data_IF_893648879835
#
_entry.id   IF_893648879835
#
_cell.length_a   1.000
_cell.length_b   1.000
_cell.length_c   1.000
_cell.angle_alpha   90.00
_cell.angle_beta   90.00
_cell.angle_gamma   90.00
#
_symmetry.space_group_name_H-M   'P 1'
#
loop_
_entity.id
_entity.type
_entity.pdbx_description
1 polymer ?
#
# COMPACT_ATOMS: atom_id res chain seq x y z
N UNK A 1 3.31 16.16 -1.87
CA UNK A 1 3.91 15.51 -3.02
C UNK A 1 4.47 14.16 -2.30
N UNK A 2 5.64 14.86 -1.61
CA UNK A 2 6.63 13.68 -1.19
C UNK A 2 6.31 13.17 0.00
N UNK A 3 5.34 13.26 0.13
CA UNK A 3 4.83 11.74 1.55
C UNK A 3 3.88 11.20 0.80
N UNK A 4 3.53 10.98 -0.67
CA UNK A 4 2.45 10.06 -0.98
C UNK A 4 3.75 9.09 -2.24
N UNK A 5 4.63 10.13 -2.29
CA UNK A 5 6.21 8.68 -3.12
C UNK A 5 6.35 7.84 -2.18
N UNK A 6 7.12 9.03 -1.12
CA UNK A 6 7.21 7.91 0.23
C UNK A 6 6.67 7.03 0.78
N UNK A 7 5.19 6.52 0.85
CA UNK A 7 4.46 6.02 1.19
C UNK A 7 4.50 5.30 -0.13
N UNK A 8 5.13 5.18 -1.43
CA UNK A 8 4.79 3.97 -2.19
C UNK A 8 5.48 3.42 -2.37
N UNK A 9 6.82 4.28 -1.94
CA UNK A 9 8.39 3.45 -2.08
C UNK A 9 7.97 2.29 -0.93
N UNK A 10 7.57 2.72 0.11
CA UNK A 10 7.95 2.37 1.42
C UNK A 10 6.83 0.59 1.35
N UNK A 11 5.65 1.03 0.55
CA UNK A 11 4.94 -0.35 0.12
C UNK A 11 5.58 -1.16 -0.67
N UNK A 12 6.31 -0.76 -2.05
CA UNK A 12 7.24 -1.12 -2.97
C UNK A 12 8.43 -2.02 -2.06
N UNK A 13 9.02 -1.39 -0.99
CA UNK A 13 9.90 -2.21 -0.30
C UNK A 13 9.40 -3.74 0.58
N UNK A 14 8.12 -2.99 1.46
CA UNK A 14 7.71 -4.03 1.64
C UNK A 14 7.37 -5.16 0.85
N UNK A 15 6.54 -4.98 -0.47
CA UNK A 15 5.91 -5.98 -1.01
C UNK A 15 7.14 -6.64 -2.03
N UNK A 16 8.39 -6.28 -2.14
CA UNK A 16 9.98 -6.82 -2.65
C UNK A 16 9.98 -7.75 -1.64
N UNK A 17 10.58 -7.48 0.02
CA UNK A 17 11.05 -8.29 0.77
C UNK A 17 9.53 -9.65 1.21
N UNK A 18 8.37 -9.53 0.84
CA UNK A 18 7.10 -10.60 0.75
C UNK A 18 7.38 -11.34 0.42
N UNK A 19 7.66 -10.86 -1.30
CA UNK A 19 7.42 -11.70 -2.08
C UNK A 19 8.30 -12.39 -2.67
N UNK A 20 9.92 -12.00 -1.93
CA UNK A 20 11.10 -12.90 -2.12
C UNK A 20 10.89 -14.09 -1.06
N UNK A 21 10.37 -13.88 0.19
CA UNK A 21 9.93 -14.90 1.20
C UNK A 21 8.89 -15.79 0.68
N UNK A 22 8.01 -15.40 -0.06
CA UNK A 22 7.42 -16.18 -0.66
C UNK A 22 7.95 -17.10 -1.55
N UNK A 23 8.91 -16.56 -2.76
CA UNK A 23 9.28 -16.84 -3.41
C UNK A 23 10.57 -18.40 -2.94
N UNK A 24 11.22 -18.19 -1.98
CA UNK A 24 12.67 -18.85 -1.34
C UNK A 24 11.59 -20.05 -0.50
N UNK A 25 10.88 -19.73 -0.01
CA UNK A 25 9.61 -20.70 1.71
C UNK A 25 8.81 -21.97 0.55
N UNK A 26 7.76 -20.62 -0.24
CA UNK A 26 6.65 -21.72 -0.69
C UNK A 26 6.25 -21.87 -1.63
N UNK A 27 7.13 -20.92 -2.66
CA UNK A 27 6.48 -21.10 -3.98
C UNK A 27 6.97 -23.35 -4.51
N UNK A 28 7.51 -23.56 -4.04
CA UNK A 28 7.18 -25.30 -3.75
C UNK A 28 6.70 -25.96 -3.07
N UNK A 29 5.89 -25.33 -2.64
CA UNK A 29 4.58 -25.85 -2.17
C UNK A 29 3.46 -26.50 -2.58
N UNK A 30 2.84 -27.53 -2.72
CA UNK A 30 1.39 -28.09 -3.41
C UNK A 30 0.73 -27.28 -2.89
N UNK A 31 0.75 -26.77 -1.65
CA UNK A 31 -0.53 -25.91 -1.17
C UNK A 31 -0.99 -24.91 -1.71
N UNK A 32 -1.58 -24.88 -3.13
CA UNK A 32 -2.44 -24.02 -3.87
C UNK A 32 -3.37 -23.26 -3.44
N UNK A 33 -3.98 -23.42 -2.54
CA UNK A 33 -5.19 -22.26 -2.25
C UNK A 33 -4.64 -21.86 -0.97
N UNK A 34 -3.60 -21.93 -0.05
CA UNK A 34 -2.77 -21.12 1.01
C UNK A 34 -2.42 -20.20 -0.01
N UNK A 35 -0.95 -20.93 -0.56
CA UNK A 35 -0.38 -20.21 -1.75
C UNK A 35 -0.74 -18.62 -2.40
N UNK A 36 -2.01 -18.93 -2.75
CA UNK A 36 -3.03 -18.45 -3.30
C UNK A 36 -3.00 -17.33 -2.16
N UNK A 37 -4.23 -17.28 -1.07
CA UNK A 37 -4.70 -16.83 0.08
C UNK A 37 -3.27 -15.99 0.13
N UNK A 38 -1.96 -16.31 0.90
CA UNK A 38 -1.05 -16.08 1.25
C UNK A 38 -0.35 -14.81 -0.01
N UNK A 39 -0.35 -15.10 -1.18
CA UNK A 39 0.00 -13.87 -2.13
C UNK A 39 -1.16 -13.04 -2.25
N UNK A 40 -2.04 -12.86 -2.23
CA UNK A 40 -3.12 -12.05 -2.14
C UNK A 40 -2.72 -11.32 -0.62
N UNK A 41 -2.78 -11.71 0.00
CA UNK A 41 -2.76 -11.62 1.55
C UNK A 41 -1.63 -10.39 1.66
N UNK A 42 -0.27 -11.06 1.42
CA UNK A 42 0.81 -10.30 1.18
C UNK A 42 0.98 -8.99 0.67
N UNK A 43 -0.01 -8.86 -0.45
CA UNK A 43 0.06 -7.72 -1.38
C UNK A 43 -0.59 -6.64 -0.48
N UNK A 44 -2.28 -7.15 -0.13
CA UNK A 44 -2.60 -5.95 0.58
C UNK A 44 -2.21 -5.96 1.70
N UNK A 45 -0.95 -6.59 2.35
CA UNK A 45 -0.55 -6.10 3.99
C UNK A 45 0.77 -5.43 3.35
N UNK A 46 1.38 -5.29 2.10
CA UNK A 46 2.50 -4.54 1.87
C UNK A 46 1.54 -2.85 1.62
N UNK A 47 0.64 -2.99 1.55
CA UNK A 47 0.17 -1.40 1.21
C UNK A 47 -0.73 -0.90 2.62
N UNK A 48 -0.77 -1.95 3.98
CA UNK A 48 -1.49 -1.58 4.50
C UNK A 48 -0.50 -1.43 5.82
N UNK A 49 0.88 -1.78 5.82
CA UNK A 49 1.63 -1.80 6.90
C UNK A 49 2.25 -0.37 6.86
N UNK A 50 2.77 0.33 6.20
CA UNK A 50 2.84 1.49 6.06
C UNK A 50 2.02 2.91 6.27
N UNK A 51 0.91 2.58 6.46
CA UNK A 51 -0.40 3.27 6.98
C UNK A 51 -0.32 3.47 8.66
N UNK A 52 0.41 1.97 9.28
CA UNK A 52 0.26 1.37 10.60
C UNK A 52 1.43 2.91 10.99
N UNK A 53 1.41 4.01 11.33
CA UNK A 53 2.45 4.67 12.45
C UNK A 53 2.55 3.83 13.60
N UNK A 54 3.56 3.50 13.86
CA UNK A 54 3.50 3.47 15.46
C UNK A 54 4.62 4.96 15.95
N UNK A 55 4.22 5.25 16.78
CA UNK A 55 5.13 6.15 17.22
C UNK A 55 5.51 5.94 18.79
N UNK A 56 6.60 6.04 18.65
CA UNK A 56 7.47 5.16 19.86
C UNK A 56 7.88 6.60 20.78
N UNK A 57 7.32 6.91 21.49
CA UNK A 57 7.95 8.07 23.11
C UNK A 57 8.96 7.74 23.79
N UNK A 58 10.16 8.33 23.31
CA UNK A 58 11.70 8.51 24.00
C UNK A 58 11.87 9.73 24.56
N UNK A 59 11.98 8.99 25.75
CA UNK A 59 12.21 10.23 26.68
C UNK A 59 13.97 11.19 26.39
N UNK A 60 14.11 11.82 26.97
CA UNK A 60 15.84 12.35 25.90
C UNK A 60 16.60 12.03 27.28
N UNK A 61 17.61 11.40 27.14
CA UNK A 61 18.50 11.07 28.26
C UNK A 61 19.17 12.40 28.91
N UNK A 62 18.93 12.59 30.07
CA UNK A 62 19.85 13.45 30.47
C UNK A 62 19.33 15.03 30.38
N UNK A 63 18.24 15.28 29.98
CA UNK A 63 17.86 16.46 30.20
C UNK A 63 17.10 16.52 31.35
N UNK A 64 17.06 16.73 32.39
CA UNK A 64 16.69 16.68 33.74
C UNK A 64 15.80 18.18 33.77
N UNK A 65 14.22 18.35 33.86
CA UNK A 65 13.61 19.57 33.69
C UNK A 65 14.16 20.74 35.12
N UNK A 66 14.92 20.27 35.60
CA UNK A 66 15.96 20.96 36.56
C UNK A 66 16.68 21.54 36.32
N UNK A 67 17.46 21.76 34.84
CA UNK A 67 18.41 22.54 34.42
C UNK A 67 18.52 23.12 33.51
N UNK A 68 17.41 23.75 33.08
CA UNK A 68 16.93 24.63 31.87
C UNK A 68 16.83 25.86 33.27
N UNK A 69 17.93 26.17 33.82
CA UNK A 69 17.72 27.87 33.80
C UNK A 69 17.06 28.20 33.06
N UNK A 70 15.77 28.93 33.34
CA UNK A 70 15.38 29.53 32.16
C UNK A 70 15.84 31.25 32.27
N UNK A 71 16.52 30.84 30.94
CA UNK A 71 17.27 32.16 30.25
C UNK A 71 16.08 33.55 30.78
N UNK A 72 16.85 34.45 31.82
CA UNK A 72 15.50 35.04 32.45
C UNK A 72 15.36 36.55 31.03
N UNK A 73 14.26 36.39 30.76
CA UNK A 73 13.67 37.17 29.68
C UNK A 73 14.10 38.27 29.40
N UNK A 74 14.69 38.97 30.87
CA UNK A 74 15.70 39.82 30.46
C UNK A 74 17.12 39.95 29.74
N UNK A 75 17.48 38.97 29.36
CA UNK A 75 18.76 38.17 28.40
C UNK A 75 18.18 38.93 27.25
N UNK A 76 17.21 38.77 26.72
CA UNK A 76 16.78 38.87 25.23
C UNK A 76 16.50 40.38 25.18
N UNK A 77 15.98 40.78 26.43
CA UNK A 77 15.64 42.72 25.98
C UNK A 77 17.15 43.12 26.42
N UNK A 78 18.29 43.05 26.64
CA UNK A 78 19.42 43.95 26.90
C UNK A 78 19.93 44.22 25.44
N UNK A 79 20.09 43.09 24.65
CA UNK A 79 21.09 43.07 23.33
C UNK A 79 19.97 43.59 21.70
N UNK A 80 18.74 43.82 22.51
CA UNK A 80 17.79 44.50 21.12
C UNK A 80 17.44 45.54 21.07
N UNK A 81 18.18 46.64 22.08
CA UNK A 81 17.97 47.93 22.27
C UNK A 81 19.26 48.31 21.60
N UNK A 82 19.54 48.04 20.45
CA UNK A 82 20.07 48.76 19.29
C UNK A 82 19.80 50.06 19.17
N UNK A 83 19.77 51.13 20.09
CA UNK A 83 19.27 52.62 20.21
C UNK A 83 19.65 52.61 18.69
N UNK A 84 18.49 52.87 17.93
CA UNK A 84 18.48 53.33 16.32
C UNK A 84 18.65 54.64 16.58
N UNK A 85 20.13 55.29 16.65
CA UNK A 85 20.67 56.24 16.72
C UNK A 85 21.41 56.21 15.17
N UNK A 86 20.48 56.46 13.83
CA UNK A 86 21.06 56.72 13.17
C UNK A 86 21.30 57.85 12.66
N UNK A 87 22.37 58.81 12.45
CA UNK A 87 22.51 60.10 12.33
C UNK A 87 21.19 60.48 11.03
N UNK A 88 20.64 61.61 11.11
CA UNK A 88 19.86 61.48 10.19
C UNK A 88 20.64 62.23 8.39
N UNK A 89 21.85 62.11 8.85
CA UNK A 89 22.86 62.43 7.51
C UNK A 89 23.74 60.86 6.53
N UNK A 90 22.71 59.92 7.05
CA UNK A 90 23.04 58.82 6.26
C UNK A 90 21.69 57.67 6.37
N UNK A 91 20.50 58.45 6.10
CA UNK A 91 19.55 58.07 5.37
C UNK A 91 19.94 57.73 3.25
N UNK A 92 20.41 58.25 2.89
CA UNK A 92 20.34 58.88 1.44
C UNK A 92 21.25 57.60 1.09
N UNK A 93 22.05 57.05 1.82
CA UNK A 93 23.49 55.79 1.52
C UNK A 93 23.04 54.67 1.44
N UNK A 94 21.73 54.44 2.35
CA UNK A 94 21.71 53.32 1.88
C UNK A 94 20.55 52.84 1.11
N UNK A 95 20.52 52.53 0.15
CA UNK A 95 19.43 52.10 -0.62
C UNK A 95 20.08 51.02 -0.96
N UNK A 96 19.96 49.62 0.22
CA UNK A 96 19.23 48.51 0.38
C UNK A 96 19.05 48.01 -1.18
N UNK A 97 19.83 47.77 -2.30
CA UNK A 97 19.38 47.01 -3.35
C UNK A 97 19.21 45.65 -3.05
N UNK A 98 17.53 45.13 -3.18
CA UNK A 98 16.95 44.18 -2.09
C UNK A 98 17.70 42.82 -3.20
N UNK A 99 18.29 42.28 -2.72
CA UNK A 99 19.28 41.14 -3.83
C UNK A 99 18.00 40.45 -4.46
N UNK A 100 17.98 40.74 -5.60
CA UNK A 100 16.92 39.74 -6.44
C UNK A 100 16.97 38.15 -6.50
N UNK A 101 16.04 37.87 -5.99
CA UNK A 101 15.48 36.46 -5.70
C UNK A 101 16.14 35.25 -6.67
N UNK A 102 16.90 34.85 -5.92
CA UNK A 102 17.57 33.71 -6.40
C UNK A 102 16.92 32.50 -7.27
N UNK A 103 17.21 32.72 -8.80
CA UNK A 103 16.35 31.62 -9.04
C UNK A 103 15.77 30.50 -8.35
N UNK A 104 14.62 30.02 -8.10
CA UNK A 104 14.18 29.08 -7.56
C UNK A 104 14.97 27.70 -7.82
N UNK A 105 15.21 26.76 -6.86
CA UNK A 105 16.25 25.80 -7.61
C UNK A 105 15.00 24.75 -8.00
N UNK A 106 15.50 23.91 -9.07
CA UNK A 106 14.24 22.97 -9.89
C UNK A 106 13.70 22.20 -8.69
N UNK A 107 12.15 21.77 -8.35
CA UNK A 107 11.65 20.94 -7.57
C UNK A 107 11.79 19.53 -7.97
N UNK A 108 12.68 18.81 -8.27
CA UNK A 108 12.95 17.31 -8.66
C UNK A 108 11.55 16.54 -8.02
N UNK A 109 10.72 17.04 -6.87
CA UNK A 109 9.88 16.25 -6.27
C UNK A 109 8.68 16.54 -7.12
N UNK A 110 8.72 17.61 -7.62
CA UNK A 110 7.27 17.69 -9.16
C UNK A 110 7.33 17.45 -9.98
N UNK A 111 8.83 16.83 -10.70
CA UNK A 111 9.15 16.12 -11.54
C UNK A 111 8.47 14.19 -11.67
N UNK A 112 9.47 14.28 -10.32
CA UNK A 112 9.08 12.46 -9.88
C UNK A 112 7.41 12.45 -10.19
N UNK A 113 7.08 13.09 -9.10
CA UNK A 113 5.23 13.09 -9.13
C UNK A 113 4.51 12.90 -10.70
N UNK A 114 5.08 14.14 -11.28
CA UNK A 114 4.56 14.21 -12.93
C UNK A 114 4.72 12.49 -13.50
N UNK A 115 6.00 12.00 -13.32
CA UNK A 115 6.37 10.41 -14.39
C UNK A 115 5.62 9.96 -13.33
N UNK A 116 5.38 9.70 -12.11
CA UNK A 116 5.07 8.69 -11.39
C UNK A 116 3.04 8.72 -11.64
N UNK A 117 2.78 9.91 -11.75
CA UNK A 117 1.05 10.02 -12.21
C UNK A 117 0.90 9.60 -13.34
N UNK A 118 1.67 9.97 -14.02
CA UNK A 118 1.79 9.58 -16.13
C UNK A 118 1.85 8.40 -16.25
N UNK A 119 2.97 7.18 -15.52
CA UNK A 119 3.05 5.72 -15.67
C UNK A 119 1.52 4.94 -14.91
N UNK A 120 1.18 5.82 -14.18
CA UNK A 120 -0.36 5.17 -12.89
C UNK A 120 -1.36 5.35 -14.32
N UNK A 121 -1.58 6.41 -14.59
CA UNK A 121 -2.67 6.68 -15.48
C UNK A 121 -2.65 6.02 -16.58
N UNK A 122 -1.22 5.74 -17.31
CA UNK A 122 -1.14 4.97 -18.41
C UNK A 122 -1.71 3.64 -17.90
N UNK A 123 -0.59 2.62 -17.23
CA UNK A 123 -1.17 1.71 -16.69
C UNK A 123 -2.62 1.36 -16.45
N UNK A 124 -3.63 2.25 -15.75
CA UNK A 124 -4.84 2.35 -15.19
C UNK A 124 -5.32 2.44 -16.98
N UNK A 125 -5.30 3.08 -17.51
CA UNK A 125 -6.00 3.53 -18.96
C UNK A 125 -6.06 2.57 -19.88
N UNK A 126 -4.38 1.22 -19.59
CA UNK A 126 -4.26 0.38 -20.33
C UNK A 126 -5.14 -1.28 -19.87
N UNK A 127 -5.14 -1.06 -18.62
CA UNK A 127 -5.84 -1.67 -17.87
C UNK A 127 -7.46 -2.10 -17.96
N UNK A 128 -8.32 -0.81 -18.31
CA UNK A 128 -9.77 -0.39 -18.33
C UNK A 128 -9.87 -0.48 -19.89
N UNK A 129 -8.80 -0.84 -20.81
CA UNK A 129 -8.84 -0.78 -22.06
C UNK A 129 -9.07 -2.65 -22.29
N UNK A 130 -8.05 -3.33 -21.69
CA UNK A 130 -8.22 -4.32 -21.81
C UNK A 130 -9.57 -5.08 -21.24
N UNK A 131 -9.92 -4.56 -19.88
CA UNK A 131 -11.12 -5.04 -19.60
C UNK A 131 -12.50 -4.86 -20.29
N UNK A 132 -12.52 -3.66 -20.96
CA UNK A 132 -13.48 -3.58 -22.30
C UNK A 132 -13.31 -4.19 -22.98
N UNK A 133 -12.00 -4.41 -23.90
CA UNK A 133 -12.08 -5.29 -24.99
C UNK A 133 -12.70 -7.20 -24.32
N UNK A 134 -12.60 -7.60 -23.08
CA UNK A 134 -13.31 -8.75 -22.70
C UNK A 134 -14.49 -8.44 -22.47
N UNK A 135 -14.51 -7.23 -22.00
CA UNK A 135 -16.39 -6.99 -22.28
C UNK A 135 -17.18 -7.05 -23.17
N UNK A 136 -16.57 -6.96 -23.92
CA UNK A 136 -16.73 -6.41 -25.61
C UNK A 136 -16.53 -8.03 -26.24
N UNK A 137 -16.17 -8.67 -26.33
CA UNK A 137 -15.54 -10.04 -26.64
C UNK A 137 -16.46 -11.15 -25.61
N UNK A 138 -16.97 -11.01 -24.47
CA UNK A 138 -18.16 -11.77 -24.34
C UNK A 138 -19.79 -10.99 -24.52
N UNK A 139 -19.68 -10.18 -24.99
CA UNK A 139 -20.95 -9.42 -25.58
C UNK A 139 -21.33 -9.82 -27.21
N UNK A 140 -19.89 -10.04 -27.71
CA UNK A 140 -20.57 -10.83 -28.91
C UNK A 140 -20.27 -11.91 -29.85
N UNK A 141 -20.10 -13.19 -29.05
CA UNK A 141 -19.89 -14.40 -29.14
C UNK A 141 -21.38 -15.26 -28.70
N UNK A 142 -21.84 -16.02 -29.46
CA UNK A 142 -23.12 -17.25 -29.14
C UNK A 142 -22.81 -17.30 -27.61
N UNK A 143 -23.40 -16.94 -26.99
CA UNK A 143 -23.73 -17.44 -25.22
C UNK A 143 -24.60 -18.92 -25.38
N UNK A 144 -24.10 -19.45 -24.91
CA UNK A 144 -24.63 -20.52 -24.08
C UNK A 144 -24.84 -21.01 -22.58
N UNK A 145 -26.32 -20.94 -22.01
CA UNK A 145 -26.16 -20.60 -20.52
C UNK A 145 -25.88 -22.72 -19.75
N UNK A 146 -24.76 -22.60 -19.56
CA UNK A 146 -24.44 -23.44 -18.42
C UNK A 146 -25.08 -23.71 -16.96
N UNK A 147 -25.73 -24.99 -16.61
CA UNK A 147 -26.91 -24.88 -15.85
C UNK A 147 -26.59 -24.34 -14.35
N UNK A 148 -25.60 -24.22 -13.95
CA UNK A 148 -24.75 -23.38 -12.33
C UNK A 148 -24.50 -21.78 -12.72
N UNK A 149 -25.55 -21.11 -13.69
CA UNK A 149 -24.74 -19.86 -13.15
C UNK A 149 -23.97 -19.04 -14.21
N UNK A 150 -23.11 -20.22 -14.69
CA UNK A 150 -21.95 -19.99 -16.01
C UNK A 150 -22.45 -19.44 -17.49
N UNK A 151 -21.88 -19.24 -17.81
CA UNK A 151 -21.90 -18.58 -19.33
C UNK A 151 -21.05 -19.07 -20.97
N UNK A 152 -21.41 -19.96 -21.49
CA UNK A 152 -20.31 -20.26 -22.57
C UNK A 152 -20.35 -19.82 -23.38
N UNK A 153 -19.33 -18.89 -24.14
CA UNK A 153 -19.24 -17.74 -24.71
C UNK A 153 -18.89 -18.46 -26.13
N UNK A 154 -19.61 -18.60 -27.17
CA UNK A 154 -18.37 -19.39 -28.65
C UNK A 154 -18.35 -18.18 -29.32
N UNK A 155 -16.62 -18.45 -29.73
CA UNK A 155 -16.44 -17.18 -30.65
C UNK A 155 -15.34 -17.37 -31.27
N UNK A 156 -14.90 -17.72 -32.60
CA UNK A 156 -13.80 -17.93 -33.77
C UNK A 156 -12.78 -17.02 -33.65
N UNK A 157 -12.82 -15.94 -33.03
CA UNK A 157 -11.56 -14.82 -32.99
C UNK A 157 -10.86 -15.02 -32.07
N UNK A 158 -11.41 -16.03 -31.04
CA UNK A 158 -10.61 -16.47 -30.03
C UNK A 158 -8.95 -17.85 -29.76
N UNK A 159 -8.22 -17.30 -29.84
CA UNK A 159 -6.96 -18.39 -30.01
C UNK A 159 -6.97 -18.93 -28.90
N UNK A 160 -7.14 -18.70 -27.81
CA UNK A 160 -7.32 -19.73 -26.55
C UNK A 160 -7.92 -19.59 -25.49
N UNK A 161 -8.87 -20.77 -25.28
CA UNK A 161 -9.70 -20.64 -24.25
C UNK A 161 -9.48 -19.94 -23.13
N UNK A 162 -10.34 -19.32 -22.21
CA UNK A 162 -10.00 -17.95 -20.95
C UNK A 162 -11.47 -18.15 -19.97
N UNK A 163 -11.45 -18.00 -19.18
CA UNK A 163 -12.66 -18.08 -18.21
C UNK A 163 -12.41 -15.76 -17.68
N UNK A 164 -13.28 -15.53 -17.71
CA UNK A 164 -14.34 -14.30 -17.01
C UNK A 164 -15.07 -14.18 -16.24
N UNK A 165 -14.72 -13.85 -14.91
CA UNK A 165 -16.06 -13.65 -14.06
C UNK A 165 -17.45 -14.92 -14.37
N UNK A 166 -18.42 -14.76 -14.22
CA UNK A 166 -19.15 -15.68 -14.74
C UNK A 166 -19.05 -16.17 -16.72
N UNK A 167 -18.24 -16.00 -17.39
CA UNK A 167 -18.16 -16.56 -18.71
C UNK A 167 -17.00 -17.26 -18.78
N UNK A 168 -17.13 -18.48 -19.69
CA UNK A 168 -16.05 -19.08 -20.45
C UNK A 168 -16.17 -18.74 -21.79
N UNK A 169 -15.03 -18.30 -22.21
CA UNK A 169 -15.16 -18.15 -23.48
C UNK A 169 -14.05 -18.93 -24.46
N UNK A 170 -14.61 -19.51 -25.64
CA UNK A 170 -13.67 -20.53 -26.31
C UNK A 170 -14.02 -20.96 -27.58
N UNK A 171 -13.45 -21.06 -28.66
CA UNK A 171 -13.83 -21.41 -30.08
C UNK A 171 -14.64 -22.50 -30.21
N UNK A 172 -15.52 -22.82 -31.25
CA UNK A 172 -15.93 -23.87 -31.87
C UNK A 172 -15.67 -24.97 -31.84
N UNK A 173 -14.01 -24.85 -32.62
CA UNK A 173 -12.83 -26.19 -32.67
C UNK A 173 -12.60 -26.96 -31.33
N UNK A 174 -12.02 -25.91 -30.31
CA UNK A 174 -12.23 -26.03 -29.00
C UNK A 174 -13.11 -26.75 -28.30
N UNK A 175 -14.55 -26.35 -28.52
CA UNK A 175 -15.68 -26.73 -28.09
C UNK A 175 -15.79 -28.39 -28.66
N UNK A 176 -15.67 -28.41 -30.23
CA UNK A 176 -16.02 -30.03 -30.87
C UNK A 176 -14.79 -30.42 -30.16
N UNK A 177 -13.15 -30.32 -30.19
CA UNK A 177 -12.28 -31.51 -29.88
C UNK A 177 -11.91 -31.79 -28.98
N UNK A 178 -12.55 -31.41 -27.94
CA UNK A 178 -12.45 -31.84 -26.26
C UNK A 178 -13.11 -30.89 -25.36
N UNK A 179 -13.60 -30.50 -26.10
CA UNK A 179 -14.13 -29.16 -24.71
C UNK A 179 -14.73 -29.50 -23.55
N UNK A 180 -15.00 -30.94 -23.28
CA UNK A 180 -15.29 -31.21 -22.24
C UNK A 180 -14.30 -31.37 -21.03
N UNK A 181 -13.02 -31.26 -21.44
CA UNK A 181 -12.13 -31.65 -20.08
C UNK A 181 -11.47 -29.97 -20.03
N UNK A 182 -11.39 -29.31 -21.30
CA UNK A 182 -11.30 -27.44 -21.20
C UNK A 182 -11.78 -26.83 -20.85
N UNK A 183 -13.25 -27.12 -20.50
CA UNK A 183 -14.47 -26.46 -19.81
C UNK A 183 -14.36 -26.58 -18.67
N UNK A 184 -14.42 -27.97 -18.18
CA UNK A 184 -14.02 -28.22 -16.42
C UNK A 184 -13.07 -27.37 -16.21
N UNK A 185 -11.94 -27.02 -16.50
CA UNK A 185 -10.67 -26.64 -16.25
C UNK A 185 -10.99 -24.37 -16.45
N UNK A 186 -11.64 -24.03 -17.46
CA UNK A 186 -11.99 -23.31 -16.95
C UNK A 186 -13.35 -22.39 -16.32
N UNK A 187 -14.06 -24.08 -16.28
CA UNK A 187 -15.03 -23.55 -14.80
C UNK A 187 -14.51 -23.60 -13.79
N UNK A 188 -13.28 -24.01 -13.44
CA UNK A 188 -12.40 -23.96 -12.03
C UNK A 188 -12.13 -23.02 -11.70
N UNK A 189 -11.56 -22.04 -12.84
CA UNK A 189 -11.17 -20.81 -12.62
C UNK A 189 -12.36 -20.12 -12.18
N UNK A 190 -13.34 -20.33 -12.61
CA UNK A 190 -14.69 -19.58 -12.29
C UNK A 190 -15.10 -19.93 -10.94
N UNK A 191 -15.15 -21.49 -10.37
CA UNK A 191 -15.75 -21.19 -9.27
C UNK A 191 -14.77 -20.81 -7.71
N UNK A 192 -13.22 -20.99 -8.49
CA UNK A 192 -12.96 -20.63 -7.14
C UNK A 192 -12.33 -19.15 -7.69
N UNK A 193 -12.88 -18.11 -8.42
CA UNK A 193 -13.34 -16.84 -8.28
C UNK A 193 -12.04 -16.27 -8.52
N UNK A 194 -10.91 -17.10 -9.26
CA UNK A 194 -9.69 -16.64 -9.93
C UNK A 194 -9.40 -14.74 -10.91
N UNK A 195 -10.39 -14.63 -11.45
CA UNK A 195 -10.82 -13.50 -12.01
C UNK A 195 -10.90 -11.66 -10.79
N UNK A 196 -11.55 -12.32 -10.00
CA UNK A 196 -11.72 -11.05 -8.74
C UNK A 196 -9.80 -10.78 -8.27
N UNK A 197 -9.33 -12.37 -7.99
CA UNK A 197 -8.07 -11.79 -8.01
C UNK A 197 -7.12 -11.09 -8.59
N UNK A 198 -6.76 -11.65 -9.67
CA UNK A 198 -6.32 -10.91 -10.96
C UNK A 198 -6.88 -9.31 -11.21
N UNK A 199 -7.93 -9.00 -10.97
CA UNK A 199 -8.32 -7.87 -11.03
C UNK A 199 -7.78 -7.27 -9.63
N UNK A 200 -7.88 -7.18 -8.54
CA UNK A 200 -7.17 -6.73 -7.60
C UNK A 200 -5.43 -6.72 -7.86
N UNK A 201 -5.12 -7.40 -8.05
CA UNK A 201 -3.48 -7.67 -8.05
C UNK A 201 -2.72 -6.54 -10.09
N UNK A 202 -4.32 -6.17 -10.74
CA UNK A 202 -4.03 -5.67 -12.00
C UNK A 202 -4.45 -3.94 -11.27
N UNK A 203 -5.37 -3.64 -10.11
CA UNK A 203 -5.55 -2.17 -10.15
C UNK A 203 -4.50 -1.88 -8.83
N UNK A 204 -4.17 -2.62 -7.93
CA UNK A 204 -3.17 -2.32 -7.22
C UNK A 204 -1.54 -2.57 -7.86
N UNK A 205 -1.39 -2.95 -9.51
CA UNK A 205 -0.52 -2.93 -10.20
C UNK A 205 -0.32 -1.46 -10.64
N UNK A 206 -1.34 -0.92 -10.73
CA UNK A 206 -1.44 0.38 -11.24
C UNK A 206 -0.96 1.36 -10.53
N UNK A 207 -1.10 1.29 -9.28
CA UNK A 207 -0.24 1.88 -8.30
C UNK A 207 0.99 1.92 -7.73
N UNK A 208 1.58 0.78 -8.44
CA UNK A 208 3.01 0.06 -8.10
C UNK A 208 3.34 -0.11 -9.39
N UNK A 209 3.13 0.62 -10.49
CA UNK A 209 3.60 0.09 -12.05
C UNK A 209 4.95 0.15 -12.07
N UNK A 210 5.73 1.12 -11.87
CA UNK A 210 7.71 0.99 -11.61
C UNK A 210 8.33 -0.06 -10.72
N UNK A 211 7.22 -1.16 -9.81
CA UNK A 211 7.54 -2.10 -8.87
C UNK A 211 7.98 -3.41 -9.75
N UNK A 212 8.86 -3.85 -9.67
CA UNK A 212 9.63 -5.56 -10.53
C UNK A 212 8.81 -6.67 -9.37
N UNK A 213 8.51 -6.65 -8.36
CA UNK A 213 7.97 -7.22 -7.54
C UNK A 213 6.57 -7.83 -7.59
N UNK A 214 5.73 -6.40 -7.75
CA UNK A 214 5.04 -6.41 -8.23
C UNK A 214 3.97 -6.94 -9.54
N UNK A 215 4.70 -7.40 -10.72
CA UNK A 215 5.22 -7.73 -11.83
C UNK A 215 5.14 -9.35 -11.40
N UNK A 216 6.49 -9.77 -10.72
CA UNK A 216 6.42 -11.08 -10.50
C UNK A 216 5.70 -11.78 -9.81
N UNK A 217 5.27 -10.89 -8.63
CA UNK A 217 3.71 -11.52 -8.25
C UNK A 217 2.50 -12.02 -8.68
N UNK A 218 2.20 -11.35 -9.78
CA UNK A 218 1.77 -11.23 -10.59
C UNK A 218 1.42 -12.33 -11.34
N UNK A 219 2.62 -12.87 -12.10
CA UNK A 219 3.35 -14.19 -12.58
C UNK A 219 2.93 -15.16 -11.83
N UNK A 220 3.32 -15.15 -10.59
CA UNK A 220 3.52 -16.57 -9.55
C UNK A 220 2.03 -16.48 -9.01
N UNK A 221 1.08 -15.48 -9.45
CA UNK A 221 -0.43 -16.16 -8.86
C UNK A 221 -1.05 -16.09 -10.09
N UNK A 222 -0.80 -16.28 -10.84
CA UNK A 222 -1.21 -16.71 -12.36
C UNK A 222 -0.98 -18.12 -12.00
N UNK A 223 0.29 -18.53 -11.87
CA UNK A 223 0.83 -19.86 -12.07
C UNK A 223 -0.12 -20.69 -11.19
N UNK A 224 0.00 -20.18 -9.56
CA UNK A 224 -1.09 -20.88 -8.66
C UNK A 224 -1.96 -20.92 -9.41
N UNK A 225 -3.09 -20.37 -9.60
CA UNK A 225 -4.28 -20.35 -10.29
C UNK A 225 -4.44 -21.60 -11.33
N UNK A 226 -3.33 -21.20 -12.14
CA UNK A 226 -3.44 -22.49 -12.82
C UNK A 226 -3.31 -23.96 -12.15
N UNK A 227 -2.20 -24.44 -10.80
CA UNK A 227 -2.01 -25.46 -10.54
C UNK A 227 -3.28 -25.61 -9.65
N UNK A 228 -3.95 -24.29 -9.18
CA UNK A 228 -5.25 -24.65 -8.32
C UNK A 228 -6.54 -25.29 -9.34
N UNK A 229 -6.20 -24.80 -10.72
CA UNK A 229 -7.01 -25.25 -11.71
C UNK A 229 -7.25 -26.52 -12.61
N UNK A 230 -5.62 -27.11 -12.47
CA UNK A 230 -5.58 -28.23 -12.45
C UNK A 230 -6.01 -29.30 -11.33
N UNK A 231 -5.71 -29.66 -10.00
CA UNK A 231 -5.86 -29.86 -9.30
C UNK A 231 -7.68 -30.20 -9.38
N UNK A 232 -8.53 -29.19 -9.92
CA UNK A 232 -9.83 -29.72 -9.16
C UNK A 232 -9.84 -29.84 -10.79
N UNK A 233 -9.74 -30.54 -12.28
CA UNK A 233 -9.94 -31.04 -13.19
C UNK A 233 -9.73 -32.51 -12.67
N UNK A 234 -8.74 -32.76 -11.92
CA UNK A 234 -8.22 -34.38 -11.63
C UNK A 234 -9.15 -34.64 -10.42
N UNK A 235 -9.51 -33.97 -9.39
CA UNK A 235 -10.95 -34.05 -8.43
C UNK A 235 -12.08 -34.49 -9.42
N UNK A 236 -12.08 -33.94 -10.38
CA UNK A 236 -13.37 -34.28 -11.14
C UNK A 236 -13.61 -35.58 -11.99
N UNK A 237 -11.82 -36.85 -11.97
CA UNK A 237 -12.31 -37.98 -11.98
C UNK A 237 -11.50 -38.28 -12.97
N UNK A 238 -10.46 -37.37 -13.60
CA UNK A 238 -9.90 -36.72 -15.08
C UNK A 238 -9.11 -37.68 -15.58
N UNK A 239 -8.68 -38.70 -16.25
CA UNK A 239 -7.84 -39.30 -15.85
C UNK A 239 -6.64 -38.20 -16.37
N UNK A 240 -5.23 -38.14 -15.53
CA UNK A 240 -4.60 -37.45 -15.19
C UNK A 240 -3.35 -37.91 -16.67
N UNK A 241 -3.17 -38.32 -17.24
CA UNK A 241 -2.15 -38.96 -18.45
C UNK A 241 -2.68 -38.33 -19.48
N UNK A 242 -4.30 -38.55 -20.09
CA UNK A 242 -5.09 -38.00 -20.95
C UNK A 242 -5.11 -36.52 -20.63
N UNK A 243 -5.34 -35.61 -19.32
CA UNK A 243 -5.20 -34.43 -19.53
C UNK A 243 -3.91 -33.53 -19.56
N UNK A 244 -2.52 -34.21 -18.44
CA UNK A 244 -1.48 -33.92 -19.40
C UNK A 244 -1.07 -33.97 -21.22
N UNK A 245 -1.88 -35.24 -21.78
CA UNK A 245 -1.09 -34.99 -23.16
C UNK A 245 -2.17 -34.49 -23.91
N UNK A 246 -3.63 -33.85 -23.23
CA UNK A 246 -4.21 -33.14 -23.71
C UNK A 246 -3.56 -30.97 -23.92
N UNK A 247 -2.90 -31.03 -22.24
CA UNK A 247 -1.98 -29.62 -22.56
C UNK A 247 -0.94 -29.75 -23.43
N UNK A 248 -0.07 -31.04 -23.66
CA UNK A 248 0.80 -31.12 -24.63
C UNK A 248 0.52 -30.86 -25.78
N UNK A 249 -0.37 -31.60 -26.30
CA UNK A 249 -0.90 -31.18 -27.41
C UNK A 249 -1.71 -30.36 -27.71
N UNK A 250 -2.21 -29.35 -27.43
CA UNK A 250 -2.51 -27.81 -27.02
C UNK A 250 -1.40 -26.85 -27.19
N UNK A 251 -0.40 -27.50 -26.55
CA UNK A 251 0.81 -26.40 -26.36
C UNK A 251 1.64 -26.01 -27.54
N UNK A 252 1.64 -27.90 -28.55
CA UNK A 252 2.36 -27.67 -29.72
C UNK A 252 1.57 -27.26 -30.91
N UNK A 253 0.26 -27.42 -30.62
CA UNK A 253 -0.59 -26.95 -31.96
C UNK A 253 -0.60 -25.34 -32.03
N UNK A 254 -0.11 -24.50 -31.21
CA UNK A 254 -0.10 -23.10 -31.26
C UNK A 254 1.67 -23.02 -32.33
N UNK A 255 1.59 -22.59 -33.20
CA UNK A 255 2.45 -22.13 -34.29
C UNK A 255 3.72 -21.99 -34.07
N UNK A 256 4.65 -22.92 -34.11
CA UNK A 256 6.15 -23.36 -34.33
C UNK A 256 7.08 -21.90 -33.76
N UNK A 257 6.75 -20.86 -34.54
CA UNK A 257 7.87 -19.65 -34.47
C UNK A 257 7.19 -18.24 -33.54
N UNK A 258 8.01 -18.46 -32.23
CA UNK A 258 8.22 -17.22 -31.26
C UNK A 258 9.09 -17.35 -30.15
N UNK A 259 10.03 -16.65 -29.39
CA UNK A 259 10.84 -16.51 -28.80
C UNK A 259 10.21 -16.78 -27.39
N UNK A 260 8.14 -16.35 -27.64
CA UNK A 260 7.48 -15.85 -26.64
C UNK A 260 7.38 -17.83 -26.30
N UNK A 261 7.42 -18.54 -27.17
CA UNK A 261 7.29 -19.70 -26.55
C UNK A 261 7.84 -20.42 -26.09
N UNK A 262 9.07 -19.95 -25.57
CA UNK A 262 9.77 -20.76 -23.96
C UNK A 262 9.19 -20.65 -22.92
N UNK A 263 8.96 -19.49 -22.49
CA UNK A 263 8.17 -18.92 -21.05
C UNK A 263 7.08 -19.76 -21.53
N UNK A 264 6.20 -20.48 -22.54
CA UNK A 264 4.85 -20.76 -22.33
C UNK A 264 5.38 -22.29 -22.24
N UNK A 265 5.94 -22.77 -22.88
CA UNK A 265 6.90 -24.02 -22.08
C UNK A 265 7.38 -24.23 -21.19
N UNK A 266 8.47 -23.42 -20.02
CA UNK A 266 8.11 -23.41 -18.35
C UNK A 266 7.19 -23.15 -17.68
N UNK A 267 5.93 -22.50 -18.15
CA UNK A 267 4.68 -23.07 -17.16
C UNK A 267 4.10 -24.35 -17.82
N UNK A 268 3.97 -24.74 -18.62
CA UNK A 268 3.06 -26.15 -18.80
C UNK A 268 4.23 -27.02 -18.14
N UNK A 269 5.97 -27.39 -18.41
CA UNK A 269 6.68 -27.89 -17.62
C UNK A 269 6.45 -27.82 -16.29
N UNK A 270 6.28 -26.74 -15.32
CA UNK A 270 5.80 -26.36 -14.19
C UNK A 270 4.14 -26.72 -13.79
N UNK A 271 3.28 -27.12 -14.34
CA UNK A 271 2.14 -27.11 -14.29
C UNK A 271 2.30 -28.99 -14.12
N UNK A 272 3.00 -29.63 -15.34
CA UNK A 272 2.65 -31.43 -15.04
C UNK A 272 3.65 -31.51 -14.70
N UNK A 273 4.90 -30.61 -14.05
CA UNK A 273 5.49 -30.92 -12.22
C UNK A 273 4.56 -31.23 -11.08
N UNK A 274 3.74 -29.84 -11.60
CA UNK A 274 2.95 -29.71 -9.74
C UNK A 274 2.15 -31.08 -9.91
N UNK A 275 1.63 -31.24 -11.04
CA UNK A 275 0.39 -32.27 -10.82
C UNK A 275 0.92 -34.07 -10.17
N UNK A 276 2.20 -34.29 -10.63
CA UNK A 276 3.27 -35.82 -10.62
C UNK A 276 3.75 -34.90 -8.98
N UNK A 277 3.48 -33.84 -8.05
CA UNK A 277 4.65 -33.66 -7.43
C UNK A 277 3.83 -34.57 -5.82
N UNK A 278 4.47 -35.28 -4.99
CA UNK A 278 3.91 -35.43 -3.63
C UNK A 278 3.21 -34.33 -2.79
N UNK A 279 2.14 -34.44 -2.44
CA UNK A 279 1.50 -33.52 -1.39
C UNK A 279 2.54 -32.66 -0.51
N UNK A 280 2.38 -32.00 -0.28
CA UNK A 280 2.99 -31.22 1.04
C UNK A 280 3.09 -31.44 2.15
N UNK A 281 3.70 -31.99 3.48
CA UNK A 281 2.95 -32.32 4.67
C UNK A 281 2.36 -31.01 5.24
N UNK A 282 1.37 -31.76 6.16
CA UNK A 282 0.71 -30.33 6.88
C UNK A 282 1.50 -29.35 8.06
N UNK A 283 2.65 -29.78 8.29
CA UNK A 283 3.98 -28.92 8.54
C UNK A 283 4.25 -27.80 7.41
N UNK A 284 4.35 -27.55 5.95
CA UNK A 284 4.59 -26.97 5.32
C UNK A 284 3.93 -25.89 5.38
N UNK A 285 2.09 -25.96 6.18
CA UNK A 285 1.43 -24.18 6.62
C UNK A 285 1.95 -23.88 7.98
N UNK A 286 2.69 -24.15 8.12
CA UNK A 286 3.40 -23.63 9.88
C UNK A 286 4.16 -22.80 8.91
N UNK A 287 5.17 -22.74 7.62
CA UNK A 287 5.87 -21.97 7.22
C UNK A 287 5.06 -20.64 6.61
N UNK A 288 3.85 -20.49 6.38
CA UNK A 288 3.19 -19.07 6.34
C UNK A 288 3.04 -18.68 7.81
N UNK A 289 3.30 -18.62 8.82
CA UNK A 289 3.47 -18.40 10.13
C UNK A 289 4.90 -17.32 10.02
N UNK A 290 5.91 -17.73 9.25
CA UNK A 290 6.44 -17.29 9.68
C UNK A 290 6.22 -15.09 8.67
N UNK A 291 5.07 -15.33 8.06
CA UNK A 291 4.56 -13.95 7.32
C UNK A 291 4.56 -12.86 9.18
N UNK A 292 4.65 -13.37 10.12
CA UNK A 292 4.15 -12.63 10.53
C UNK A 292 4.85 -12.21 11.61
N UNK A 293 6.00 -12.84 11.91
CA UNK A 293 7.28 -12.26 12.10
C UNK A 293 8.21 -11.25 11.33
N UNK A 294 8.10 -11.48 10.44
CA UNK A 294 8.30 -10.15 9.11
C UNK A 294 7.45 -9.54 8.82
N UNK A 295 6.05 -9.24 9.37
CA UNK A 295 5.37 -8.38 9.09
C UNK A 295 5.75 -7.24 10.44
N UNK A 296 5.98 -8.00 11.70
CA UNK A 296 6.60 -7.10 12.70
C UNK A 296 7.77 -6.43 12.55
N UNK A 297 8.88 -7.03 11.71
CA UNK A 297 9.90 -6.09 11.31
C UNK A 297 9.65 -4.87 10.52
N UNK A 298 9.01 -5.66 9.95
CA UNK A 298 8.59 -4.07 8.81
C UNK A 298 7.59 -3.00 9.54
N UNK A 299 6.92 -3.55 10.65
CA UNK A 299 6.48 -2.13 11.44
C UNK A 299 6.99 -1.69 12.04
N UNK A 300 7.94 -2.32 13.01
CA UNK A 300 9.37 -1.70 13.31
C UNK A 300 10.06 -0.85 13.16
N UNK A 301 10.50 -1.33 11.62
CA UNK A 301 11.57 -0.41 10.53
C UNK A 301 10.21 0.52 9.94
N UNK A 302 9.38 0.91 10.22
CA UNK A 302 8.58 2.41 10.06
C UNK A 302 7.98 3.24 11.36
N UNK A 303 9.10 2.57 12.40
CA UNK A 303 8.22 3.21 13.98
C UNK A 303 9.07 4.47 13.35
N UNK A 304 7.83 5.26 13.90
CA UNK A 304 8.71 6.96 14.25
C UNK A 304 9.03 7.00 15.66
N UNK A 305 10.11 7.56 16.01
CA UNK A 305 10.16 7.89 17.36
C UNK A 305 10.30 9.76 17.58
N UNK A 306 9.13 9.99 18.68
CA UNK A 306 9.11 11.36 19.14
C UNK A 306 9.68 11.52 19.92
N UNK A 307 10.89 12.61 20.42
CA UNK A 307 11.18 12.35 21.76
C UNK A 307 10.11 13.38 22.52
N UNK A 308 9.86 13.06 23.72
CA UNK A 308 9.18 13.95 24.63
C UNK A 308 9.91 14.39 26.11
N UNK A 309 9.76 15.56 26.05
CA UNK A 309 10.77 16.44 27.78
C UNK A 309 9.79 15.35 28.86
N UNK A 310 10.40 14.89 29.69
CA UNK A 310 10.25 14.50 30.96
C UNK A 310 9.42 15.31 31.88
N UNK A 311 8.20 15.06 32.10
CA UNK A 311 7.17 15.89 32.52
C UNK A 311 7.59 15.76 33.97
N UNK A 312 7.73 17.34 34.54
CA UNK A 312 8.12 17.30 35.77
C UNK A 312 6.90 16.82 36.76
N UNK A 313 7.13 15.53 37.44
CA UNK A 313 6.33 14.73 38.78
C UNK A 313 5.76 15.78 39.87
N UNK A 314 6.70 16.89 40.04
CA UNK A 314 6.45 17.48 41.28
C UNK A 314 5.57 18.33 41.64
N UNK A 315 4.58 18.71 40.36
CA UNK A 315 3.46 19.23 40.73
C UNK A 315 2.20 18.82 41.41
N UNK A 316 1.76 17.25 41.18
CA UNK A 316 0.75 16.83 42.08
C UNK A 316 0.81 16.24 43.57
N UNK A 317 1.73 17.10 44.41
CA UNK A 317 1.69 16.42 45.52
C UNK A 317 1.82 18.06 46.31
N UNK A 318 1.37 19.17 45.59
CA UNK A 318 1.38 20.70 46.08
C UNK A 318 -0.28 20.97 46.25
N UNK A 319 -1.25 20.18 47.05
CA UNK A 319 -2.55 20.18 46.90
C UNK A 319 -3.24 19.82 48.19
N UNK A 320 -2.41 20.21 49.58
CA UNK A 320 -3.02 20.83 50.81
C UNK A 320 -1.96 20.65 51.81
N UNK A 321 -2.01 22.21 51.75
CA UNK A 321 -1.18 22.66 53.13
C UNK A 321 -2.07 23.79 53.24
N UNK A 322 -2.70 24.12 54.14
CA UNK A 322 -3.22 25.01 54.60
C UNK A 322 -1.98 26.16 54.97
N UNK A 323 -2.45 27.14 54.45
CA UNK A 323 -1.40 28.28 54.88
C UNK A 323 -1.89 29.31 56.35
N UNK A 324 -1.50 29.19 57.27
CA UNK A 324 -1.98 30.17 58.55
C UNK A 324 -1.46 31.68 58.19
N UNK A 325 -2.95 32.45 58.04
CA UNK A 325 -2.95 34.00 58.38
C UNK A 325 -2.30 34.57 59.26
N UNK A 326 -0.96 35.28 58.92
CA UNK A 326 -0.71 36.07 60.04
C UNK A 326 -1.37 36.87 60.50
N UNK A 327 -2.05 36.78 62.04
CA UNK A 327 -2.82 37.65 62.40
C UNK A 327 -2.28 39.53 62.92
N UNK A 328 -3.11 40.38 62.53
CA UNK A 328 -2.60 41.94 62.97
C UNK A 328 -2.00 42.71 61.86
N UNK A 329 -3.33 43.37 61.53
CA UNK A 329 -3.11 45.23 61.32
C UNK A 329 -4.40 45.61 60.62
N UNK A 330 -4.92 46.43 61.82
CA UNK A 330 -5.80 47.28 62.08
C UNK A 330 -5.85 48.60 60.68
N UNK A 331 -6.95 49.02 59.98
CA UNK A 331 -7.59 49.94 59.74
C UNK A 331 -6.99 50.90 58.85
N UNK A 332 -7.21 51.19 57.38
CA UNK A 332 -7.79 52.03 56.74
C UNK A 332 -9.15 52.30 55.97
N UNK A 333 -9.77 52.76 56.28
CA UNK A 333 -11.09 53.12 55.69
C UNK A 333 -10.57 54.38 54.75
N UNK A 334 -10.51 54.29 53.21
CA UNK A 334 -11.22 55.31 52.81
C UNK A 334 -12.11 54.80 51.38
N UNK A 335 -13.12 54.98 51.04
CA UNK A 335 -13.97 55.88 50.38
C UNK A 335 -14.13 55.17 48.91
N UNK A 336 -15.23 54.85 48.45
CA UNK A 336 -15.87 54.61 47.15
C UNK A 336 -15.41 55.92 46.31
N UNK A 337 -15.55 55.54 45.00
CA UNK A 337 -16.60 56.21 43.62
C UNK A 337 -17.10 55.38 42.91
N UNK A 338 -18.28 55.51 43.29
CA UNK A 338 -19.68 54.80 41.64
C UNK A 338 -19.02 55.17 40.33
N UNK A 339 -19.01 53.83 39.08
CA UNK A 339 -18.68 54.20 37.93
C UNK A 339 -19.01 53.29 37.52
N UNK A 340 -19.96 53.16 36.85
CA UNK A 340 -20.44 51.60 35.98
C UNK A 340 -20.02 51.47 34.51
N UNK A 341 -19.58 50.50 33.74
CA UNK A 341 -19.67 50.16 32.68
C UNK A 341 -19.80 48.62 32.42
N UNK A 342 -20.63 48.62 31.28
CA UNK A 342 -21.45 47.13 31.11
C UNK A 342 -20.50 45.88 30.91
N UNK A 343 -20.70 44.55 30.72
CA UNK A 343 -19.95 43.35 30.87
C UNK A 343 -19.97 43.19 29.15
N UNK A 344 -18.63 43.16 28.57
CA UNK A 344 -17.81 42.71 26.63
C UNK A 344 -17.98 41.21 27.51
N UNK A 345 -18.94 40.71 26.53
CA UNK A 345 -18.74 39.38 26.18
C UNK A 345 -17.92 38.96 25.52
N UNK A 346 -16.28 38.15 25.47
CA UNK A 346 -15.15 38.30 25.05
C UNK A 346 -15.44 36.64 25.04
N UNK A 347 -16.15 35.84 23.91
CA UNK A 347 -15.18 34.54 23.96
C UNK A 347 -14.21 34.41 23.12
N UNK A 348 -12.84 33.75 24.21
CA UNK A 348 -11.76 33.90 23.49
C UNK A 348 -11.52 32.32 22.56
N UNK A 349 -12.03 31.89 21.75
CA UNK A 349 -11.90 30.98 21.05
C UNK A 349 -10.10 30.98 20.81
N UNK A 350 -9.45 29.92 22.10
CA UNK A 350 -8.32 29.34 21.50
C UNK A 350 -8.36 28.99 19.62
N UNK A 351 -7.62 29.53 19.03
CA UNK A 351 -7.29 29.34 17.43
C UNK A 351 -6.39 28.11 17.72
N UNK A 352 -6.24 27.06 17.47
CA UNK A 352 -5.32 26.01 17.30
C UNK A 352 -4.93 26.41 15.70
N UNK A 353 -3.56 26.87 15.83
CA UNK A 353 -3.72 27.00 14.60
C UNK A 353 -2.68 25.43 13.47
N UNK A 354 -3.24 25.22 12.76
CA UNK A 354 -3.24 23.73 11.91
C UNK A 354 -2.54 24.33 10.99
N UNK A 355 -0.95 23.93 11.11
CA UNK A 355 -0.08 24.43 9.56
C UNK A 355 -0.68 23.23 8.28
N UNK A 356 -1.57 24.16 7.70
CA UNK A 356 -1.26 23.25 6.49
C UNK A 356 -1.18 23.52 5.67
N UNK A 357 0.16 23.00 4.82
CA UNK A 357 0.71 23.66 4.01
C UNK A 357 0.70 22.46 2.70
N UNK A 358 0.42 23.04 1.59
CA UNK A 358 -0.22 22.47 0.46
C UNK A 358 0.91 21.58 -0.21
#
# INVERSE_FOLDING_TARGET
>A
MPTFLLYSLKAAGCLAVFYLFYKLLLSRDTLHRMNRVLLCGVLLLSFLLPLCVITVEKELPGVSAAGIDVIPENYFRRDMVFENRIPDDTRDLMIIEEPEPAPEPFDWGVLLGIIYFAGMFATLGWTVCNIVRVVRMTRRGRRIPLGNGSVLVLSDRIRAPFSWMRYVVMSEEDYACGGGTILVHEQAHQRLGHSWDLLLVDLLGCLQWFNPAMWLLRVELRAVHEYEADEQVLRCGVDAKDYQMLLIKKAVGGRWYSIANSLNHSNLKNRITMMLRKRSSRWARAKALYVLPLACLALGAFAQTSYVLPEDKTTKNSGNGEMPLPAGADGLTVGTPEGGMPPVEGSMACLLYTSDAA
#
